data_IF_174543668028
#
_entry.id   IF_174543668028
#
_cell.length_a   1.000
_cell.length_b   1.000
_cell.length_c   1.000
_cell.angle_alpha   90.00
_cell.angle_beta   90.00
_cell.angle_gamma   90.00
#
_symmetry.space_group_name_H-M   'P 1'
#
loop_
_entity.id
_entity.type
_entity.pdbx_description
1 polymer ?
#
# COMPACT_ATOMS: atom_id res chain seq x y z
N UNK A 1 12.44 -15.69 -6.16
CA UNK A 1 12.02 -15.83 -4.63
C UNK A 1 10.16 -16.20 -5.19
N UNK A 2 9.62 -17.51 -4.36
CA UNK A 2 8.59 -17.82 -4.87
C UNK A 2 7.57 -16.88 -4.36
N UNK A 3 7.76 -16.39 -3.54
CA UNK A 3 6.88 -15.49 -2.14
C UNK A 3 7.68 -14.48 -1.45
N UNK A 4 6.76 -13.06 -1.68
CA UNK A 4 6.96 -12.40 -1.21
C UNK A 4 6.16 -11.50 -0.17
N UNK A 5 6.69 -11.17 1.04
CA UNK A 5 5.76 -10.71 2.23
C UNK A 5 6.44 -9.24 2.33
N UNK A 6 5.77 -8.12 1.63
CA UNK A 6 5.84 -6.88 2.13
C UNK A 6 5.00 -5.69 3.24
N UNK A 7 5.81 -5.20 4.21
CA UNK A 7 5.37 -4.84 5.52
C UNK A 7 4.87 -3.20 5.41
N UNK A 8 3.55 -2.54 4.91
CA UNK A 8 3.61 -1.39 4.42
C UNK A 8 3.16 -0.44 5.67
N UNK A 9 3.65 0.90 5.81
CA UNK A 9 3.24 1.54 6.58
C UNK A 9 1.62 2.04 7.01
N UNK A 10 1.26 2.76 7.85
CA UNK A 10 0.13 2.80 8.16
C UNK A 10 -0.62 3.22 7.46
N UNK A 11 -2.39 3.05 7.19
CA UNK A 11 -3.66 3.12 6.46
C UNK A 11 -3.01 4.66 5.59
N UNK A 12 -3.04 5.38 5.43
CA UNK A 12 -2.65 6.84 5.20
C UNK A 12 -1.34 6.56 3.97
N UNK A 13 -0.05 6.57 4.38
CA UNK A 13 0.66 6.17 3.78
C UNK A 13 0.41 4.70 3.21
N UNK A 14 0.22 3.96 3.12
CA UNK A 14 -0.25 2.58 2.19
C UNK A 14 -0.89 3.12 0.98
N UNK A 15 -2.01 4.19 1.21
CA UNK A 15 -2.66 3.93 -0.38
C UNK A 15 -1.92 4.91 -0.66
N UNK A 16 -1.21 5.74 -0.23
CA UNK A 16 -0.25 6.72 -1.27
C UNK A 16 0.33 5.53 -2.42
N UNK A 17 0.95 4.29 -1.56
CA UNK A 17 1.81 2.77 -2.35
C UNK A 17 0.96 2.64 -3.72
N UNK A 18 -0.48 2.81 -3.46
CA UNK A 18 -1.09 2.32 -4.49
C UNK A 18 -2.02 3.35 -5.21
N UNK A 19 -1.91 4.61 -5.09
CA UNK A 19 -2.23 5.77 -5.76
C UNK A 19 -0.88 6.17 -6.83
N UNK A 20 0.46 5.60 -6.37
CA UNK A 20 1.60 5.88 -7.03
C UNK A 20 1.25 5.52 -9.04
N UNK A 21 0.49 4.80 -9.34
CA UNK A 21 0.66 4.26 -11.00
C UNK A 21 0.03 5.45 -11.64
N UNK A 22 -1.25 5.95 -11.13
CA UNK A 22 -2.33 6.50 -12.06
C UNK A 22 -2.02 8.16 -12.12
N UNK A 23 -1.66 8.97 -11.27
CA UNK A 23 -2.23 9.97 -11.09
C UNK A 23 -0.20 10.75 -11.13
N UNK A 24 0.72 10.18 -10.16
CA UNK A 24 1.84 10.83 -10.70
C UNK A 24 2.61 10.88 -12.17
N UNK A 25 2.20 9.92 -12.64
CA UNK A 25 2.70 10.16 -14.39
C UNK A 25 1.93 11.26 -15.23
N UNK A 26 0.92 11.30 -14.62
CA UNK A 26 -0.18 12.40 -15.30
C UNK A 26 -0.12 13.70 -14.73
N UNK A 27 0.30 13.64 -13.19
CA UNK A 27 0.66 15.12 -12.81
C UNK A 27 2.12 15.79 -13.80
N UNK A 28 2.78 14.56 -13.94
CA UNK A 28 4.48 15.22 -14.10
C UNK A 28 4.58 15.11 -15.61
N UNK A 29 3.15 14.42 -16.18
CA UNK A 29 2.83 15.25 -17.75
C UNK A 29 2.50 16.27 -18.12
N UNK A 30 1.52 16.78 -17.09
CA UNK A 30 0.50 17.73 -17.01
C UNK A 30 1.58 18.94 -16.51
N UNK A 31 2.84 19.20 -15.85
CA UNK A 31 3.49 20.01 -15.47
C UNK A 31 4.76 20.12 -16.63
N UNK A 32 4.90 18.97 -17.19
CA UNK A 32 6.24 19.31 -18.42
C UNK A 32 5.20 19.58 -19.55
N UNK A 33 4.22 19.64 -19.85
CA UNK A 33 3.43 19.45 -20.70
C UNK A 33 3.54 21.28 -20.62
N UNK A 34 2.73 21.82 -19.76
CA UNK A 34 2.29 23.11 -19.19
C UNK A 34 3.85 23.86 -19.22
N UNK A 35 5.09 23.29 -18.66
CA UNK A 35 6.26 24.21 -18.77
C UNK A 35 6.68 24.16 -20.35
N UNK A 36 6.74 23.12 -20.97
CA UNK A 36 6.94 23.05 -22.64
C UNK A 36 6.11 24.12 -23.21
N UNK A 37 4.72 24.18 -23.25
CA UNK A 37 3.92 25.38 -23.82
C UNK A 37 3.97 26.92 -22.95
N UNK A 38 4.36 27.03 -21.56
CA UNK A 38 5.30 28.18 -20.87
C UNK A 38 6.37 28.60 -21.99
N UNK A 39 7.25 27.62 -22.00
CA UNK A 39 8.59 28.23 -22.49
C UNK A 39 8.60 28.72 -24.18
N UNK A 40 7.36 27.58 -24.49
CA UNK A 40 7.43 27.73 -26.19
C UNK A 40 7.05 29.50 -26.18
N UNK A 41 5.78 29.60 -25.57
CA UNK A 41 4.93 30.90 -25.72
C UNK A 41 5.81 31.98 -25.40
N UNK A 42 6.72 31.77 -23.98
CA UNK A 42 7.75 32.66 -23.79
C UNK A 42 8.69 33.26 -25.05
N UNK A 43 9.05 31.77 -25.62
CA UNK A 43 10.51 32.05 -26.59
C UNK A 43 9.65 32.34 -28.29
N UNK A 44 8.41 31.94 -27.96
CA UNK A 44 8.08 32.83 -29.40
C UNK A 44 7.50 34.27 -29.11
N UNK A 45 7.55 34.66 -28.11
CA UNK A 45 7.53 36.16 -27.67
C UNK A 45 8.83 36.87 -27.84
N UNK A 46 9.53 36.14 -27.18
CA UNK A 46 11.20 36.60 -27.84
C UNK A 46 11.35 36.38 -29.36
N UNK A 47 11.34 35.31 -29.40
CA UNK A 47 11.68 35.36 -30.92
C UNK A 47 11.67 36.12 -32.05
N UNK A 48 10.47 37.23 -31.78
CA UNK A 48 9.52 38.18 -32.82
C UNK A 48 11.04 39.37 -32.62
N UNK A 49 11.64 39.23 -31.05
CA UNK A 49 12.49 40.22 -30.91
C UNK A 49 13.97 40.06 -31.24
N UNK A 50 14.18 38.92 -31.27
CA UNK A 50 15.46 38.06 -31.76
C UNK A 50 15.54 37.85 -33.23
N UNK A 51 14.36 37.42 -34.10
CA UNK A 51 14.85 36.63 -35.65
C UNK A 51 15.49 37.70 -36.37
N UNK A 52 16.40 38.65 -36.15
CA UNK A 52 17.60 39.28 -37.33
C UNK A 52 18.91 38.91 -36.30
N UNK A 53 19.32 38.42 -35.05
CA UNK A 53 20.57 38.30 -34.43
C UNK A 53 20.78 36.65 -34.57
N UNK A 54 20.02 35.70 -34.81
CA UNK A 54 20.68 34.24 -34.74
C UNK A 54 19.64 33.76 -35.43
N UNK A 55 20.50 33.29 -36.52
CA UNK A 55 21.09 32.21 -37.50
C UNK A 55 22.27 31.84 -37.85
N UNK A 56 22.70 30.67 -37.91
CA UNK A 56 21.97 29.19 -37.65
C UNK A 56 22.25 28.60 -36.52
N UNK A 57 22.50 28.29 -35.31
CA UNK A 57 22.58 27.23 -34.29
C UNK A 57 21.23 26.48 -34.37
N UNK A 58 21.81 25.69 -35.40
CA UNK A 58 20.76 24.08 -35.16
C UNK A 58 20.95 23.05 -34.61
N UNK A 59 20.15 23.61 -33.23
CA UNK A 59 19.83 22.43 -31.80
C UNK A 59 18.81 21.83 -31.97
N UNK A 60 17.82 22.17 -33.33
CA UNK A 60 16.75 21.25 -33.68
C UNK A 60 16.55 19.79 -33.16
N UNK A 61 18.14 19.12 -33.59
CA UNK A 61 18.28 17.69 -33.71
C UNK A 61 18.85 17.46 -31.82
N UNK A 62 19.14 18.20 -31.07
CA UNK A 62 19.38 18.19 -29.69
C UNK A 62 17.92 18.35 -28.95
N UNK A 63 17.31 19.16 -29.35
CA UNK A 63 15.68 19.49 -28.82
C UNK A 63 15.18 18.57 -29.07
N UNK A 64 15.06 17.26 -30.15
CA UNK A 64 14.61 16.66 -30.46
C UNK A 64 14.30 15.05 -30.09
N UNK A 65 16.25 14.94 -29.18
CA UNK A 65 17.10 13.62 -29.20
C UNK A 65 16.44 14.00 -27.37
N UNK A 66 16.86 14.70 -26.61
CA UNK A 66 16.32 15.53 -25.29
C UNK A 66 14.62 14.97 -25.23
N UNK A 67 13.97 15.61 -26.22
CA UNK A 67 12.17 14.90 -26.08
C UNK A 67 11.69 13.48 -26.23
N UNK A 68 12.85 12.99 -26.98
CA UNK A 68 13.23 11.50 -27.18
C UNK A 68 13.56 10.71 -26.15
N UNK A 69 14.37 11.30 -25.62
CA UNK A 69 15.11 10.46 -24.19
C UNK A 69 13.86 10.79 -22.70
N UNK A 70 13.69 12.15 -22.60
CA UNK A 70 11.96 12.11 -21.80
C UNK A 70 10.71 11.03 -22.09
N UNK A 71 10.92 11.48 -23.88
CA UNK A 71 9.61 10.40 -24.02
C UNK A 71 9.66 8.51 -23.60
N UNK A 72 11.39 8.31 -24.03
CA UNK A 72 11.47 7.02 -23.21
C UNK A 72 11.52 6.81 -21.86
N UNK A 73 12.10 7.85 -21.01
CA UNK A 73 11.76 7.68 -19.74
C UNK A 73 10.76 7.23 -19.45
N UNK A 74 9.17 8.47 -20.06
CA UNK A 74 8.14 8.33 -19.65
C UNK A 74 7.31 6.86 -19.71
N UNK A 75 7.74 6.63 -21.06
CA UNK A 75 7.46 4.94 -21.27
C UNK A 75 7.99 3.79 -20.42
N UNK A 76 9.01 3.73 -20.19
CA UNK A 76 9.70 3.06 -19.14
C UNK A 76 9.00 2.92 -17.82
N UNK A 77 8.76 4.57 -17.45
CA UNK A 77 8.50 4.70 -16.28
C UNK A 77 6.90 4.39 -15.53
N UNK A 78 5.96 4.68 -17.27
CA UNK A 78 4.92 4.00 -17.17
C UNK A 78 4.37 1.98 -17.63
N UNK A 79 5.49 1.82 -18.46
CA UNK A 79 5.54 0.53 -18.39
C UNK A 79 5.82 -0.40 -16.89
N UNK A 80 6.87 -0.21 -16.01
CA UNK A 80 7.13 -0.63 -15.23
C UNK A 80 5.79 -0.40 -14.05
N UNK A 81 5.51 1.07 -14.09
CA UNK A 81 4.02 1.49 -13.17
C UNK A 81 3.28 0.61 -13.42
N UNK A 82 2.79 0.05 -14.60
CA UNK A 82 1.81 -0.70 -15.03
C UNK A 82 1.77 -1.90 -14.64
N UNK A 83 3.06 -2.54 -14.94
CA UNK A 83 3.49 -3.62 -14.83
C UNK A 83 3.35 -4.07 -12.83
N UNK A 84 3.83 -3.15 -11.95
CA UNK A 84 3.62 -3.50 -10.72
C UNK A 84 1.98 -3.25 -10.27
N UNK A 85 1.18 -2.08 -10.69
CA UNK A 85 0.08 -2.76 -10.50
C UNK A 85 -0.98 -3.69 -10.93
N UNK A 86 -0.42 -4.28 -12.51
CA UNK A 86 -1.20 -5.39 -12.59
C UNK A 86 -0.38 -7.14 -11.94
N UNK A 87 0.30 -6.96 -11.79
CA UNK A 87 1.00 -7.60 -10.73
C UNK A 87 0.65 -7.75 -9.33
N UNK A 88 0.71 -6.61 -8.80
CA UNK A 88 -0.41 -6.25 -7.24
C UNK A 88 -2.09 -7.00 -7.65
N UNK A 89 -2.21 -6.44 -8.85
CA UNK A 89 -3.88 -6.68 -9.30
C UNK A 89 -4.12 -8.40 -9.63
N UNK A 90 -2.84 -9.11 -10.04
CA UNK A 90 -3.26 -10.50 -10.22
C UNK A 90 -2.90 -11.36 -9.58
N UNK A 91 -1.45 -11.02 -8.85
CA UNK A 91 -0.97 -12.16 -7.80
C UNK A 91 -1.43 -11.71 -6.42
N UNK A 92 -1.32 -10.00 -5.80
CA UNK A 92 -1.08 -9.69 -4.98
C UNK A 92 -2.46 -10.44 -3.74
N UNK A 93 -1.92 -10.26 -2.54
CA UNK A 93 -2.75 -10.52 -1.43
C UNK A 93 -2.74 -9.60 -0.53
N UNK A 94 -3.83 -8.77 -0.28
CA UNK A 94 -3.96 -7.88 1.00
C UNK A 94 -4.14 -8.46 2.49
N UNK A 95 -3.50 -8.37 3.55
CA UNK A 95 -3.62 -9.00 4.35
C UNK A 95 -3.95 -7.73 5.62
N UNK A 96 -4.55 -7.03 6.57
CA UNK A 96 -4.82 -6.11 7.19
C UNK A 96 -4.74 -6.67 8.60
N UNK A 97 -3.82 -6.04 9.60
CA UNK A 97 -3.68 -6.47 11.32
C UNK A 97 -4.17 -4.92 11.78
N UNK A 98 -4.87 -4.87 12.72
CA UNK A 98 -5.62 -4.38 13.57
C UNK A 98 -5.26 -4.72 15.20
N UNK A 99 -5.87 -3.75 16.01
CA UNK A 99 -6.35 -4.20 17.63
C UNK A 99 -7.54 -4.25 17.68
N UNK A 100 -7.94 -4.53 18.72
CA UNK A 100 -9.41 -4.37 18.95
C UNK A 100 -9.96 -3.23 19.85
N UNK A 101 -9.49 -1.87 19.52
CA UNK A 101 -10.27 -1.04 19.80
C UNK A 101 -10.74 -0.21 19.19
N UNK A 102 -12.03 1.20 19.03
CA UNK A 102 -12.27 1.72 18.21
C UNK A 102 -11.78 2.55 17.34
N UNK A 103 -10.66 3.29 17.60
CA UNK A 103 -10.23 3.94 16.39
C UNK A 103 -8.93 3.18 15.16
N UNK A 104 -8.78 2.09 16.01
CA UNK A 104 -8.72 0.39 15.31
C UNK A 104 -9.21 0.11 14.02
N UNK A 105 -10.75 -0.05 14.12
CA UNK A 105 -11.81 -0.48 13.73
C UNK A 105 -11.98 0.11 12.92
N UNK A 106 -12.36 1.28 12.88
CA UNK A 106 -12.64 2.41 12.01
C UNK A 106 -11.30 2.79 10.68
N UNK A 107 -10.07 2.51 11.23
CA UNK A 107 -9.20 3.14 10.40
C UNK A 107 -8.94 1.18 9.77
N UNK A 108 -9.53 -0.03 9.68
CA UNK A 108 -9.28 -1.06 9.20
C UNK A 108 -10.42 -0.70 7.86
N UNK A 109 -11.53 -0.47 8.20
CA UNK A 109 -12.51 -0.08 7.63
C UNK A 109 -12.40 0.71 6.40
N UNK A 110 -11.59 2.15 6.65
CA UNK A 110 -11.14 2.73 5.80
C UNK A 110 -10.41 2.20 4.80
N UNK A 111 -9.03 1.66 5.89
CA UNK A 111 -8.12 0.70 4.90
C UNK A 111 -8.83 0.23 3.53
N UNK A 112 -9.50 -1.12 4.13
CA UNK A 112 -10.41 -1.97 2.80
C UNK A 112 -10.95 -0.88 2.19
N UNK A 113 -11.73 0.11 2.19
CA UNK A 113 -12.52 0.96 1.09
C UNK A 113 -11.26 1.39 0.45
N UNK A 114 -10.67 1.75 0.63
CA UNK A 114 -9.64 2.85 0.11
C UNK A 114 -8.81 2.01 -1.07
N UNK A 115 -8.15 0.67 -0.61
CA UNK A 115 -7.54 -0.12 -1.11
C UNK A 115 -8.27 -1.46 -1.97
N UNK A 116 -9.90 -1.42 -1.76
CA UNK A 116 -10.44 -2.34 -2.47
C UNK A 116 -10.56 -2.40 -4.14
N UNK A 117 -10.32 -0.97 -4.51
CA UNK A 117 -9.35 -0.71 -6.27
C UNK A 117 -8.51 -1.33 -6.66
N UNK A 118 -7.22 -1.78 -5.87
CA UNK A 118 -6.13 -1.85 -6.10
C UNK A 118 -5.72 -3.32 -5.97
N UNK A 119 -6.24 -4.03 -4.71
CA UNK A 119 -5.65 -5.30 -4.38
C UNK A 119 -6.72 -6.26 -3.27
N UNK A 120 -6.66 -7.11 -3.51
CA UNK A 120 -7.80 -8.33 -3.37
C UNK A 120 -7.45 -8.50 -1.79
N UNK A 121 -8.51 -8.00 -0.46
CA UNK A 121 -8.22 -8.17 0.43
C UNK A 121 -8.57 -9.68 0.87
N UNK A 122 -8.00 -10.46 1.46
CA UNK A 122 -8.31 -11.58 1.74
C UNK A 122 -8.51 -12.14 3.28
N UNK A 123 -7.84 -11.39 4.17
CA UNK A 123 -7.88 -11.57 5.56
C UNK A 123 -7.98 -10.50 6.52
N UNK A 124 -7.86 -10.62 7.51
CA UNK A 124 -8.21 -9.39 8.65
C UNK A 124 -6.98 -10.20 9.77
N UNK A 125 -6.43 -9.99 11.02
CA UNK A 125 -5.76 -10.45 11.94
C UNK A 125 -5.96 -9.35 13.19
N UNK A 126 -7.05 -9.67 14.00
CA UNK A 126 -6.92 -9.22 15.73
C UNK A 126 -5.55 -9.49 15.87
N UNK A 127 -4.44 -8.47 16.43
CA UNK A 127 -3.81 -8.64 17.87
C UNK A 127 -3.95 -7.97 19.03
N UNK A 128 -3.03 -8.45 19.79
CA UNK A 128 -2.44 -8.13 21.26
C UNK A 128 -4.19 -8.29 22.12
N UNK A 129 -4.73 -9.41 21.89
CA UNK A 129 -6.06 -9.43 22.34
C UNK A 129 -5.21 -9.57 24.25
N UNK A 130 -6.43 -8.86 24.92
CA UNK A 130 -5.64 -9.15 26.05
C UNK A 130 -6.25 -10.75 26.75
N UNK A 131 -5.12 -11.58 27.53
CA UNK A 131 -5.60 -12.41 27.68
C UNK A 131 -7.11 -12.38 28.92
N UNK A 132 -7.59 -13.31 29.40
CA UNK A 132 -8.26 -13.62 30.60
C UNK A 132 -7.23 -14.05 31.56
N UNK A 133 -7.37 -12.94 32.58
CA UNK A 133 -7.23 -13.13 34.06
C UNK A 133 -7.72 -13.08 35.12
N UNK A 134 -7.17 -14.34 35.70
CA UNK A 134 -8.16 -14.64 37.18
C UNK A 134 -7.91 -13.64 38.46
N UNK A 135 -7.16 -13.13 38.37
CA UNK A 135 -6.83 -11.97 39.74
C UNK A 135 -6.51 -10.18 39.25
N UNK A 136 -7.32 -10.27 37.59
CA UNK A 136 -7.17 -8.80 37.73
C UNK A 136 -8.09 -8.55 37.21
N UNK A 137 -9.14 -7.74 37.69
CA UNK A 137 -10.77 -7.21 37.10
C UNK A 137 -10.28 -6.08 35.63
N UNK A 138 -9.29 -4.41 36.13
CA UNK A 138 -8.70 -3.71 35.29
C UNK A 138 -8.66 -4.74 34.00
N UNK A 139 -8.01 -5.74 33.81
CA UNK A 139 -7.50 -6.91 33.17
C UNK A 139 -8.73 -7.16 31.95
N UNK A 140 -9.82 -7.82 32.91
CA UNK A 140 -10.85 -8.52 32.73
C UNK A 140 -11.77 -7.43 31.56
N UNK A 141 -12.02 -6.18 32.64
CA UNK A 141 -12.89 -4.88 31.95
C UNK A 141 -12.38 -4.58 30.16
N UNK A 142 -11.08 -4.20 30.51
CA UNK A 142 -10.27 -4.27 29.06
C UNK A 142 -10.55 -5.08 27.83
N UNK A 143 -10.00 -6.36 28.25
CA UNK A 143 -10.39 -7.33 27.70
C UNK A 143 -12.06 -7.63 27.09
N UNK A 144 -12.97 -6.93 27.95
CA UNK A 144 -14.34 -7.21 27.69
C UNK A 144 -14.71 -6.10 26.42
N UNK A 145 -14.32 -4.85 26.33
CA UNK A 145 -14.01 -4.09 25.83
C UNK A 145 -13.30 -4.09 23.92
N UNK A 146 -12.71 -5.34 24.74
CA UNK A 146 -11.88 -5.59 22.96
C UNK A 146 -12.46 -6.51 22.60
N UNK A 147 -13.35 -7.66 23.06
CA UNK A 147 -14.39 -8.69 22.69
C UNK A 147 -15.39 -8.23 22.04
N UNK A 148 -16.00 -6.89 22.43
CA UNK A 148 -16.87 -6.28 21.85
C UNK A 148 -16.37 -6.00 20.63
N UNK A 149 -15.32 -5.26 19.94
CA UNK A 149 -14.79 -5.11 18.79
C UNK A 149 -14.45 -5.92 18.03
N UNK A 150 -14.10 -7.38 18.58
CA UNK A 150 -13.69 -8.40 17.65
C UNK A 150 -14.87 -9.01 17.27
N UNK A 151 -15.70 -8.66 17.64
CA UNK A 151 -17.45 -9.34 17.38
C UNK A 151 -17.72 -8.19 15.31
N UNK A 152 -17.54 -6.88 16.35
CA UNK A 152 -17.98 -5.99 15.46
C UNK A 152 -16.84 -6.20 13.99
N UNK A 153 -15.48 -6.20 14.38
CA UNK A 153 -14.86 -7.03 13.05
C UNK A 153 -15.20 -8.35 12.27
N UNK A 154 -15.52 -9.19 13.80
CA UNK A 154 -16.07 -10.35 12.80
C UNK A 154 -17.49 -10.03 11.79
N UNK A 155 -18.24 -9.48 12.46
CA UNK A 155 -19.48 -9.17 11.15
C UNK A 155 -19.03 -8.52 10.20
N UNK A 156 -18.52 -7.44 10.21
CA UNK A 156 -17.82 -6.29 9.18
C UNK A 156 -17.17 -6.99 8.07
N UNK A 157 -16.10 -8.31 8.29
CA UNK A 157 -15.59 -8.49 7.57
C UNK A 157 -15.77 -10.32 7.66
N UNK A 158 -16.76 -10.64 7.55
CA UNK A 158 -17.28 -11.98 8.06
C UNK A 158 -17.01 -13.21 6.71
N UNK A 159 -17.00 -12.44 5.62
CA UNK A 159 -16.61 -13.59 4.49
C UNK A 159 -14.96 -13.29 3.72
N UNK A 160 -14.45 -12.91 5.15
CA UNK A 160 -13.07 -12.93 5.14
C UNK A 160 -12.51 -14.18 6.33
N UNK A 161 -11.23 -14.63 5.99
CA UNK A 161 -10.30 -15.10 7.16
C UNK A 161 -9.62 -14.44 8.39
N UNK A 162 -10.53 -14.30 9.09
CA UNK A 162 -10.11 -13.66 10.42
C UNK A 162 -9.05 -14.59 11.55
N UNK A 163 -7.59 -14.39 11.69
CA UNK A 163 -7.05 -14.61 12.83
C UNK A 163 -7.35 -14.16 14.10
N UNK A 164 -6.82 -14.32 15.21
CA UNK A 164 -6.60 -13.59 16.92
C UNK A 164 -5.47 -13.86 17.26
N UNK A 165 -4.92 -13.17 17.70
CA UNK A 165 -3.60 -13.39 18.80
C UNK A 165 -3.56 -12.77 20.45
N UNK A 166 -3.57 -13.39 20.95
CA UNK A 166 -3.46 -12.87 22.62
C UNK A 166 -2.13 -11.79 22.61
N UNK A 167 -1.91 -11.10 23.41
CA UNK A 167 -1.45 -10.47 23.68
C UNK A 167 0.13 -11.27 24.34
N UNK A 168 1.34 -11.53 23.83
CA UNK A 168 2.13 -12.23 24.46
C UNK A 168 2.60 -11.37 25.39
N UNK A 169 3.65 -12.22 26.61
CA UNK A 169 4.08 -11.50 27.97
C UNK A 169 4.87 -11.28 27.08
N UNK A 170 6.01 -11.24 26.70
CA UNK A 170 7.31 -11.15 26.21
C UNK A 170 7.10 -10.70 24.75
N UNK A 171 7.48 -9.71 24.12
CA UNK A 171 7.66 -9.28 22.63
C UNK A 171 8.23 -10.58 22.12
N UNK A 172 7.82 -11.13 20.90
CA UNK A 172 8.72 -11.83 20.12
C UNK A 172 9.76 -12.06 19.47
N UNK A 173 10.84 -11.78 20.39
CA UNK A 173 12.66 -11.48 19.36
C UNK A 173 12.75 -12.54 18.89
N UNK A 174 13.36 -12.57 17.93
CA UNK A 174 14.02 -13.69 16.88
C UNK A 174 12.98 -14.65 16.60
N UNK A 175 14.16 -15.55 15.97
CA UNK A 175 13.39 -16.65 15.32
C UNK A 175 12.34 -17.71 16.44
N UNK A 176 13.12 -17.82 17.35
CA UNK A 176 11.88 -18.59 18.14
C UNK A 176 11.12 -17.67 18.86
N UNK A 177 10.81 -16.63 18.86
CA UNK A 177 9.69 -15.57 19.51
C UNK A 177 9.00 -15.82 18.20
N UNK A 178 9.15 -15.16 16.86
CA UNK A 178 8.33 -15.40 15.86
C UNK A 178 7.53 -16.70 15.68
N UNK A 179 8.24 -17.58 15.68
CA UNK A 179 7.36 -19.35 15.76
C UNK A 179 6.80 -19.37 17.05
N UNK A 180 6.80 -19.01 18.38
CA UNK A 180 5.88 -18.69 19.48
C UNK A 180 4.69 -18.25 18.57
N UNK A 181 4.73 -16.77 18.11
CA UNK A 181 3.42 -16.09 17.56
C UNK A 181 3.03 -17.46 16.57
N UNK A 182 4.12 -17.25 15.76
CA UNK A 182 2.97 -17.90 14.13
C UNK A 182 2.27 -19.41 14.87
N UNK A 183 2.91 -20.34 16.07
CA UNK A 183 1.79 -21.25 16.38
C UNK A 183 0.38 -20.43 17.34
N UNK A 184 0.71 -19.88 17.88
CA UNK A 184 -0.56 -18.58 18.59
C UNK A 184 -1.59 -18.14 17.43
N UNK A 185 -1.25 -17.80 16.59
CA UNK A 185 -1.40 -17.50 15.66
C UNK A 185 -2.55 -18.71 14.53
N UNK A 186 -1.70 -19.27 14.38
CA UNK A 186 -1.99 -20.32 13.30
C UNK A 186 -2.20 -21.82 14.16
N UNK A 187 -1.86 -22.36 14.99
CA UNK A 187 -1.56 -23.22 16.00
C UNK A 187 -0.60 -24.42 15.28
N UNK A 188 -0.48 -25.69 15.46
CA UNK A 188 0.81 -26.61 15.62
C UNK A 188 0.52 -27.47 13.93
N UNK A 189 -0.60 -27.52 13.71
CA UNK A 189 -1.05 -27.91 12.21
C UNK A 189 -1.10 -27.22 11.11
N UNK A 190 -0.70 -26.69 10.83
CA UNK A 190 -0.94 -25.00 9.80
C UNK A 190 -0.29 -25.55 8.37
N UNK A 191 -1.06 -25.94 7.72
CA UNK A 191 -0.40 -25.67 5.85
C UNK A 191 -0.18 -24.74 5.46
N UNK A 192 0.96 -24.72 5.21
CA UNK A 192 1.34 -23.40 4.40
C UNK A 192 0.19 -22.58 3.39
N UNK A 193 -0.62 -23.62 2.94
CA UNK A 193 -1.11 -23.28 1.82
C UNK A 193 -2.67 -22.61 2.40
N UNK A 194 -2.98 -22.76 3.54
CA UNK A 194 -4.14 -22.24 3.98
C UNK A 194 -3.61 -20.79 4.49
N UNK A 195 -2.42 -20.58 5.33
CA UNK A 195 -1.83 -19.52 5.26
C UNK A 195 -2.21 -18.90 4.08
N UNK A 196 -1.52 -18.65 2.84
CA UNK A 196 -0.94 -18.31 1.72
C UNK A 196 -2.57 -17.83 1.09
N UNK A 197 -2.98 -19.05 0.82
CA UNK A 197 -4.74 -19.18 0.46
C UNK A 197 -6.09 -19.25 1.18
N UNK A 198 -6.04 -18.13 1.93
CA UNK A 198 -7.20 -18.29 3.15
C UNK A 198 -8.74 -18.52 2.78
N UNK A 199 -9.15 -19.61 2.65
CA UNK A 199 -10.79 -19.96 2.97
C UNK A 199 -11.28 -19.02 4.05
N UNK A 200 -12.47 -18.46 3.38
CA UNK A 200 -13.27 -17.89 4.01
C UNK A 200 -14.31 -18.69 4.91
#
# INVERSE_FOLDING_TARGET
FDIIIADFPPTANMIALFEIPEDQVKVVLKYSLNFYNSIKDAVRKFSKMFRTLIKPFDDYKKRKELGKEIFQMLVDLEERGERITELIHTVGSLRLVSIAEKPSFEEIKRARDLTKKYIKLEGVHINMITPQSKNCDFCNNIRSIQLNYVEKIRNEFSNLKIWESNRLEKEPFGFNGLKKLAHEVYGEHINPDDILNPRS
#
